data_IF_923249691990
#
_entry.id   IF_923249691990
#
_cell.length_a   1.000
_cell.length_b   1.000
_cell.length_c   1.000
_cell.angle_alpha   90.00
_cell.angle_beta   90.00
_cell.angle_gamma   90.00
#
_symmetry.space_group_name_H-M   'P 1'
#
loop_
_entity.id
_entity.type
_entity.pdbx_description
1 polymer ?
#
# COMPACT_ATOMS: atom_id res chain seq x y z
N UNK A 1 15.86 -10.48 10.97
CA UNK A 1 14.44 -10.39 11.30
C UNK A 1 14.95 -8.85 10.44
N UNK A 2 14.58 -9.17 8.76
CA UNK A 2 14.08 -7.57 7.66
C UNK A 2 13.51 -7.14 7.99
N UNK A 3 13.56 -5.65 8.25
CA UNK A 3 12.80 -4.79 8.76
C UNK A 3 11.76 -4.29 7.46
N UNK A 4 10.53 -4.31 7.67
CA UNK A 4 9.80 -4.01 6.66
C UNK A 4 9.81 -3.02 5.39
N UNK A 5 11.16 -2.06 5.58
CA UNK A 5 11.58 -0.51 5.00
C UNK A 5 12.06 -1.75 3.75
N UNK A 6 13.25 -2.50 4.38
CA UNK A 6 13.89 -3.36 3.27
C UNK A 6 13.29 -3.90 2.21
N UNK A 7 12.28 -4.77 2.87
CA UNK A 7 11.54 -5.90 1.82
C UNK A 7 10.60 -4.95 1.19
N UNK A 8 10.05 -3.28 1.61
CA UNK A 8 9.49 -2.71 0.65
C UNK A 8 10.62 -2.41 -0.65
N UNK A 9 11.48 -1.40 0.17
CA UNK A 9 12.67 -1.65 -1.39
C UNK A 9 12.77 -2.80 -2.24
N UNK A 10 12.79 -3.95 -1.93
CA UNK A 10 13.29 -4.93 -2.69
C UNK A 10 12.35 -5.31 -3.51
N UNK A 11 10.42 -5.40 -3.37
CA UNK A 11 10.08 -5.60 -3.92
C UNK A 11 9.17 -4.35 -4.81
N UNK A 12 9.74 -3.32 -4.56
CA UNK A 12 9.75 -1.86 -5.77
C UNK A 12 10.36 -2.10 -6.45
N UNK A 13 11.74 -2.38 -6.30
CA UNK A 13 12.56 -2.47 -7.54
C UNK A 13 12.27 -3.98 -8.28
N UNK A 14 11.60 -5.30 -7.80
CA UNK A 14 11.31 -6.51 -8.45
C UNK A 14 10.03 -6.09 -9.15
N UNK A 15 8.94 -4.71 -8.99
CA UNK A 15 7.93 -4.57 -9.84
C UNK A 15 8.96 -3.04 -10.71
N UNK A 16 9.88 -2.67 -10.71
CA UNK A 16 10.56 -1.83 -11.97
C UNK A 16 11.28 -2.67 -12.72
N UNK A 17 11.88 -3.89 -12.29
CA UNK A 17 13.23 -4.45 -13.15
C UNK A 17 12.51 -5.55 -13.63
N UNK A 18 11.79 -6.73 -13.09
CA UNK A 18 11.35 -7.96 -13.31
C UNK A 18 10.03 -7.86 -13.42
N UNK A 19 9.18 -6.76 -13.60
CA UNK A 19 7.86 -6.79 -13.71
C UNK A 19 7.89 -5.84 -14.96
N UNK A 20 8.90 -4.82 -15.07
CA UNK A 20 8.61 -4.03 -16.74
C UNK A 20 8.01 -2.72 -15.70
N UNK A 21 7.61 -2.61 -15.11
CA UNK A 21 6.26 -1.39 -14.31
C UNK A 21 6.97 0.01 -14.64
N UNK A 22 6.60 0.87 -15.09
CA UNK A 22 6.73 1.88 -15.33
C UNK A 22 7.08 2.86 -13.81
N UNK A 23 8.17 3.69 -13.76
CA UNK A 23 8.64 4.45 -13.00
C UNK A 23 7.15 4.88 -11.82
N UNK A 24 6.38 5.26 -12.35
CA UNK A 24 5.26 5.99 -12.17
C UNK A 24 3.97 5.17 -11.41
N UNK A 25 4.23 3.58 -11.98
CA UNK A 25 3.69 2.71 -11.10
C UNK A 25 4.65 2.59 -9.89
N UNK A 26 5.79 2.32 -10.23
CA UNK A 26 6.96 2.05 -8.77
C UNK A 26 6.13 3.66 -7.57
N UNK A 27 6.42 4.45 -7.88
CA UNK A 27 6.05 5.89 -7.09
C UNK A 27 4.59 5.67 -6.44
N UNK A 28 3.58 5.20 -7.55
CA UNK A 28 2.47 4.92 -6.93
C UNK A 28 1.95 3.62 -5.55
N UNK A 29 3.01 2.41 -5.93
CA UNK A 29 2.62 1.19 -5.24
C UNK A 29 3.79 2.07 -3.98
N UNK A 30 4.94 2.77 -3.79
CA UNK A 30 5.35 2.99 -2.99
C UNK A 30 4.71 4.45 -1.86
N UNK A 31 3.54 5.28 -2.58
CA UNK A 31 3.20 5.82 -1.66
C UNK A 31 1.99 4.77 -0.93
N UNK A 32 1.27 4.28 -1.82
CA UNK A 32 0.49 3.01 -1.08
C UNK A 32 1.03 2.25 0.10
N UNK A 33 2.00 1.25 -0.24
CA UNK A 33 2.69 0.99 0.50
C UNK A 33 3.26 1.50 2.01
N UNK A 34 3.69 2.88 1.65
CA UNK A 34 4.08 3.57 3.30
C UNK A 34 2.89 4.23 3.42
N UNK A 35 1.75 4.40 3.19
CA UNK A 35 0.08 5.14 3.75
C UNK A 35 -0.18 3.91 4.30
N UNK A 36 -0.09 2.23 3.83
CA UNK A 36 -0.41 1.04 4.68
C UNK A 36 0.18 0.88 6.11
N UNK A 37 1.34 1.00 5.74
CA UNK A 37 2.49 0.68 7.25
C UNK A 37 2.69 1.99 8.05
N UNK A 38 2.44 3.12 7.60
CA UNK A 38 2.16 4.15 8.87
C UNK A 38 0.74 4.08 9.82
N UNK A 39 -0.28 3.65 8.37
CA UNK A 39 -1.40 3.28 9.40
C UNK A 39 -1.81 2.43 10.50
N UNK A 40 -1.11 1.07 9.79
CA UNK A 40 -1.45 -0.59 10.84
C UNK A 40 -0.20 -0.60 11.44
N UNK A 41 1.17 0.53 11.41
CA UNK A 41 1.91 0.09 11.92
C UNK A 41 2.68 -1.00 12.01
N UNK A 42 2.40 -1.41 10.79
CA UNK A 42 3.62 -2.40 10.00
C UNK A 42 4.97 -2.22 10.45
N UNK A 43 5.66 -2.96 11.12
CA UNK A 43 7.24 -3.43 11.13
C UNK A 43 7.76 -4.36 10.58
N UNK A 44 6.37 -5.42 10.65
CA UNK A 44 6.99 -7.14 10.28
C UNK A 44 6.58 -7.72 9.50
N UNK A 45 6.42 -8.67 8.16
CA UNK A 45 5.66 -9.05 7.56
C UNK A 45 4.68 -9.91 8.10
N UNK A 46 4.62 -10.10 9.54
CA UNK A 46 3.51 -11.27 10.34
C UNK A 46 2.45 -10.03 11.16
N UNK A 47 2.72 -8.40 10.68
CA UNK A 47 2.10 -7.79 10.98
C UNK A 47 0.73 -7.22 10.37
N UNK A 48 1.19 -7.64 8.87
CA UNK A 48 0.62 -7.70 7.95
C UNK A 48 -0.49 -8.86 7.91
N UNK A 49 -2.08 -8.77 7.96
CA UNK A 49 -3.00 -9.29 8.34
C UNK A 49 -4.11 -8.98 7.60
N UNK A 50 -5.24 -10.01 7.27
CA UNK A 50 -6.70 -9.62 7.18
C UNK A 50 -7.19 -8.62 7.53
N UNK A 51 -6.73 -8.70 8.98
CA UNK A 51 -7.44 -7.90 10.10
C UNK A 51 -6.69 -6.10 9.58
N UNK A 52 -6.24 -5.86 9.46
CA UNK A 52 -4.87 -4.98 9.39
C UNK A 52 -5.60 -4.45 8.16
N UNK A 53 -5.45 -4.85 6.80
CA UNK A 53 -6.18 -4.57 5.27
C UNK A 53 -7.17 -4.29 5.76
N UNK A 54 -8.41 -5.39 6.43
CA UNK A 54 -9.90 -4.86 6.64
C UNK A 54 -10.31 -3.60 7.17
N UNK A 55 -9.08 -3.43 8.37
CA UNK A 55 -9.33 -1.90 9.16
C UNK A 55 -8.62 -0.68 8.32
N UNK A 56 -7.29 -0.99 7.28
CA UNK A 56 -7.40 0.02 6.46
C UNK A 56 -8.21 0.39 5.41
N UNK A 57 -9.14 -1.01 5.02
CA UNK A 57 -10.39 -0.15 3.82
C UNK A 57 -11.29 0.77 4.80
N UNK A 58 -11.69 0.21 5.76
CA UNK A 58 -12.67 1.08 6.54
C UNK A 58 -11.92 2.46 7.05
N UNK A 59 -10.72 2.45 7.30
CA UNK A 59 -10.24 4.10 7.27
C UNK A 59 -10.29 4.95 6.31
N UNK A 60 -9.78 3.98 4.70
CA UNK A 60 -9.98 4.62 3.34
C UNK A 60 -11.37 5.36 3.48
N UNK A 61 -12.21 4.12 3.54
CA UNK A 61 -13.83 4.63 3.05
C UNK A 61 -14.59 5.95 3.80
N UNK A 62 -13.60 6.30 5.00
CA UNK A 62 -13.78 7.42 5.99
C UNK A 62 -12.79 8.93 5.59
N UNK A 63 -11.95 8.70 4.77
CA UNK A 63 -11.21 9.93 4.47
C UNK A 63 -11.63 10.72 3.65
N UNK A 64 -11.60 12.07 3.72
CA UNK A 64 -11.87 12.82 2.88
C UNK A 64 -11.18 12.98 1.08
N UNK A 65 -12.37 13.57 0.22
CA UNK A 65 -11.76 13.08 -1.00
C UNK A 65 -12.18 14.60 -1.26
N UNK A 66 -12.14 15.13 -2.85
CA UNK A 66 -12.35 16.23 -3.62
C UNK A 66 -13.54 16.87 -3.22
N UNK A 67 -14.86 16.01 -2.81
CA UNK A 67 -15.78 16.22 -2.69
C UNK A 67 -16.58 15.49 -1.74
N UNK A 68 -17.10 15.22 -0.74
CA UNK A 68 -17.40 14.25 0.09
C UNK A 68 -16.20 13.67 0.40
N UNK A 69 -16.49 11.99 0.58
CA UNK A 69 -15.82 10.86 1.03
C UNK A 69 -15.07 10.55 -0.32
N UNK A 70 -13.85 9.59 0.46
CA UNK A 70 -12.35 9.40 -0.99
C UNK A 70 -13.34 8.18 -1.94
N UNK A 71 -13.38 9.10 -3.62
CA UNK A 71 -13.66 7.77 -4.27
C UNK A 71 -13.50 6.28 -4.30
N UNK A 72 -13.94 5.44 -4.66
CA UNK A 72 -14.24 3.80 -4.26
C UNK A 72 -12.97 3.49 -5.56
N UNK A 73 -13.09 4.47 -6.73
CA UNK A 73 -11.63 3.70 -7.56
C UNK A 73 -10.56 4.27 -6.49
N UNK A 74 -10.24 5.26 -6.47
CA UNK A 74 -8.89 5.59 -5.22
C UNK A 74 -8.96 4.93 -4.21
N UNK A 75 -10.05 4.57 -3.33
CA UNK A 75 -9.62 3.42 -2.35
C UNK A 75 -8.82 2.26 -2.66
N UNK A 76 -9.68 1.94 -4.11
CA UNK A 76 -9.25 0.60 -4.78
C UNK A 76 -7.43 0.90 -5.02
N UNK A 77 -6.82 1.80 -5.28
CA UNK A 77 -5.87 2.15 -6.04
C UNK A 77 -4.83 1.52 -4.49
N UNK A 78 -5.01 2.21 -3.60
CA UNK A 78 -4.45 1.49 -2.24
C UNK A 78 -4.10 0.03 -1.91
N UNK A 79 -5.16 -0.55 -2.62
CA UNK A 79 -5.01 -2.13 -2.33
C UNK A 79 -4.63 -2.63 -3.50
N UNK A 80 -4.12 -2.13 -5.16
CA UNK A 80 -3.20 -3.13 -5.77
C UNK A 80 -2.10 -3.10 -5.42
N UNK A 81 -1.06 -2.48 -4.58
CA UNK A 81 0.01 -2.63 -4.02
C UNK A 81 -0.02 -3.87 -3.26
N UNK A 82 -0.96 -4.46 -2.61
CA UNK A 82 -1.48 -5.22 -1.47
C UNK A 82 -1.60 -6.78 -1.92
N UNK A 83 -1.86 -6.86 -3.56
CA UNK A 83 -3.01 -8.00 -4.05
C UNK A 83 -1.59 -8.53 -4.89
N UNK A 84 -0.68 -7.93 -5.31
CA UNK A 84 -0.14 -8.49 -6.62
C UNK A 84 1.30 -9.37 -6.00
#
# INVERSE_FOLDING_TARGET
MENIVALKMQFLEYVEIERGRSVKTVENYDRYLTRFFKYANIKTVSDISEESIRAFRLWLNRQPGTSGALKRRTQNYYLIALRV
#
